data_IF_836758600092
#
_entry.id   IF_836758600092
#
_cell.length_a   1.000
_cell.length_b   1.000
_cell.length_c   1.000
_cell.angle_alpha   90.00
_cell.angle_beta   90.00
_cell.angle_gamma   90.00
#
_symmetry.space_group_name_H-M   'P 1'
#
loop_
_entity.id
_entity.type
_entity.pdbx_description
1 polymer ?
#
# COMPACT_ATOMS: atom_id res chain seq x y z
N UNK A 1 8.96 15.34 8.33
CA UNK A 1 8.37 14.63 6.78
C UNK A 1 7.18 14.59 7.66
N UNK A 2 6.22 14.71 6.12
CA UNK A 2 4.82 14.47 6.01
C UNK A 2 4.33 13.35 5.29
N UNK A 3 3.88 12.62 6.02
CA UNK A 3 3.28 10.99 5.39
C UNK A 3 1.72 10.67 5.27
N UNK A 4 1.19 9.67 4.44
CA UNK A 4 -0.19 9.33 3.91
C UNK A 4 0.20 8.19 3.66
N UNK A 5 -0.98 7.54 4.32
CA UNK A 5 -1.41 6.00 3.77
C UNK A 5 -2.59 5.90 3.16
N UNK A 6 -3.00 5.86 1.83
CA UNK A 6 -4.08 5.58 1.75
C UNK A 6 -4.71 3.88 1.58
N UNK A 7 -5.49 3.43 2.08
CA UNK A 7 -5.65 1.90 2.50
C UNK A 7 -6.81 1.15 1.63
N UNK A 8 -7.10 0.73 0.94
CA UNK A 8 -8.27 -0.21 0.32
C UNK A 8 -8.21 -1.57 0.82
N UNK A 9 -9.04 -1.63 2.33
CA UNK A 9 -9.16 -2.14 2.86
C UNK A 9 -10.56 -3.09 2.95
N UNK A 10 -11.21 -4.24 2.94
CA UNK A 10 -12.44 -5.19 2.94
C UNK A 10 -12.44 -5.69 4.20
N UNK A 11 -13.32 -6.69 4.13
CA UNK A 11 -13.52 -7.80 5.27
C UNK A 11 -12.00 -7.91 5.20
N UNK A 12 -12.40 -8.67 7.08
CA UNK A 12 -11.58 -9.04 7.91
C UNK A 12 -9.97 -8.19 8.15
N UNK A 13 -10.15 -6.69 7.80
CA UNK A 13 -9.04 -5.88 7.54
C UNK A 13 -7.42 -6.03 7.44
N UNK A 14 -7.33 -7.36 6.72
CA UNK A 14 -5.59 -7.41 6.82
C UNK A 14 -4.81 -5.93 6.29
N UNK A 15 -5.13 -5.58 5.30
CA UNK A 15 -4.44 -4.67 4.93
C UNK A 15 -4.67 -3.20 5.81
N UNK A 16 -5.66 -3.32 5.99
CA UNK A 16 -6.00 -1.96 7.48
C UNK A 16 -4.57 -2.47 8.99
N UNK A 17 -4.05 -3.36 9.03
CA UNK A 17 -3.53 -4.02 10.28
C UNK A 17 -1.85 -3.76 10.05
N UNK A 18 -1.50 -4.28 8.69
CA UNK A 18 -0.42 -3.72 7.92
C UNK A 18 -0.17 -2.42 7.53
N UNK A 19 -1.50 -1.59 7.31
CA UNK A 19 -1.21 -0.16 6.85
C UNK A 19 -1.29 0.36 8.35
N UNK A 20 -1.68 0.29 9.23
CA UNK A 20 -1.92 0.80 10.80
C UNK A 20 -0.21 0.50 11.35
N UNK A 21 0.14 -0.67 10.79
CA UNK A 21 1.66 -0.99 11.37
C UNK A 21 2.82 0.09 10.76
N UNK A 22 2.73 -0.09 9.53
CA UNK A 22 3.55 0.93 8.70
C UNK A 22 3.60 2.40 9.21
N UNK A 23 2.13 2.97 9.48
CA UNK A 23 1.80 4.35 9.50
C UNK A 23 2.43 4.70 11.06
N UNK A 24 2.21 3.68 12.21
CA UNK A 24 2.95 3.90 13.24
C UNK A 24 4.80 4.15 13.48
N UNK A 25 5.29 3.40 12.26
CA UNK A 25 6.78 3.75 12.03
C UNK A 25 6.94 5.41 11.01
N UNK A 26 6.06 5.68 10.32
CA UNK A 26 6.26 6.76 9.47
C UNK A 26 5.55 7.90 10.34
N UNK A 27 4.85 7.98 10.86
CA UNK A 27 3.76 8.71 12.22
C UNK A 27 2.99 9.17 10.90
N UNK A 28 2.62 8.44 10.15
CA UNK A 28 1.31 9.15 9.38
C UNK A 28 0.18 8.44 9.40
N UNK A 29 -1.08 9.35 8.71
CA UNK A 29 -2.57 8.93 9.06
C UNK A 29 -2.71 8.36 8.20
N UNK A 30 -3.32 7.06 8.31
CA UNK A 30 -4.49 5.98 7.01
C UNK A 30 -5.71 6.72 6.57
N UNK A 31 -5.97 6.51 6.17
CA UNK A 31 -7.28 6.87 5.11
C UNK A 31 -8.03 5.92 4.28
N UNK A 32 -9.22 5.72 3.95
CA UNK A 32 -9.67 5.22 2.73
C UNK A 32 -9.34 6.06 1.58
N UNK A 33 -9.64 4.93 0.32
CA UNK A 33 -9.47 6.31 -0.97
C UNK A 33 -10.47 7.04 -1.30
N UNK A 34 -11.67 6.82 -0.73
CA UNK A 34 -12.74 7.46 -1.39
C UNK A 34 -12.72 9.03 -0.24
N UNK A 35 -12.00 9.22 1.09
CA UNK A 35 -11.88 10.25 1.70
C UNK A 35 -10.90 11.04 1.43
N UNK A 36 -9.85 10.36 0.34
CA UNK A 36 -8.81 10.86 -0.02
C UNK A 36 -9.35 12.39 -0.90
N UNK A 37 -9.14 13.85 -0.92
CA UNK A 37 -8.90 14.81 -1.72
C UNK A 37 -7.47 14.46 -2.81
N UNK A 38 -7.60 14.28 -4.16
CA UNK A 38 -6.73 14.08 -4.72
C UNK A 38 -5.79 15.68 -5.15
N UNK A 39 -6.24 16.43 -4.76
CA UNK A 39 -5.47 17.50 -5.23
C UNK A 39 -4.81 17.89 -3.89
N UNK A 40 -4.77 17.40 -2.58
CA UNK A 40 -3.73 17.94 -1.54
C UNK A 40 -2.87 17.05 -1.37
N UNK A 41 -2.82 15.89 -2.49
CA UNK A 41 -1.82 14.66 -2.05
C UNK A 41 -0.06 15.60 -2.66
N UNK A 42 -0.48 15.87 -3.65
CA UNK A 42 1.02 16.76 -3.42
C UNK A 42 1.37 17.63 -2.36
N UNK A 43 0.80 17.63 -1.13
CA UNK A 43 1.56 18.33 -0.09
C UNK A 43 2.42 17.51 1.10
N UNK A 44 2.47 16.06 0.69
CA UNK A 44 2.99 15.16 1.50
C UNK A 44 4.71 14.95 0.91
N UNK A 45 5.37 14.28 1.57
CA UNK A 45 6.79 14.14 1.38
C UNK A 45 6.58 12.60 0.84
N UNK A 46 5.71 11.55 1.13
CA UNK A 46 5.79 10.24 0.96
C UNK A 46 4.53 9.53 0.88
N UNK A 47 3.57 8.89 0.14
CA UNK A 47 2.36 8.75 0.20
C UNK A 47 2.10 7.16 0.02
N UNK A 48 1.90 6.11 1.05
CA UNK A 48 1.61 4.83 0.45
C UNK A 48 -0.11 4.40 0.65
N UNK A 49 0.12 3.75 -0.99
CA UNK A 49 -1.12 2.89 -1.93
C UNK A 49 -1.07 1.37 -1.45
N UNK A 50 -2.37 1.58 -0.24
CA UNK A 50 -2.29 -0.20 -0.20
C UNK A 50 -3.68 -1.20 -0.18
N UNK A 51 -3.61 -2.13 -0.98
CA UNK A 51 -4.90 -2.61 -1.01
C UNK A 51 -4.59 -4.36 -1.13
N UNK A 52 -6.28 -4.97 -0.62
CA UNK A 52 -5.99 -6.36 -0.92
C UNK A 52 -6.27 -6.61 -2.03
N UNK A 53 -5.72 -7.81 -2.32
CA UNK A 53 -5.89 -8.32 -3.60
C UNK A 53 -7.15 -9.26 -3.98
N UNK A 54 -7.95 -9.23 -4.42
CA UNK A 54 -9.70 -9.38 -4.74
C UNK A 54 -9.61 -9.94 -6.13
N UNK A 55 -9.58 -11.71 -6.70
CA UNK A 55 -9.73 -11.96 -7.75
C UNK A 55 -7.96 -11.41 -8.52
N UNK A 56 -6.87 -12.00 -8.10
CA UNK A 56 -5.83 -11.21 -8.90
C UNK A 56 -5.71 -9.99 -9.25
N UNK A 57 -6.67 -8.58 -8.75
CA UNK A 57 -7.24 -7.44 -8.62
C UNK A 57 -6.46 -6.54 -7.82
N UNK A 58 -6.02 -5.34 -7.86
CA UNK A 58 -5.99 -4.26 -6.85
C UNK A 58 -7.94 -4.00 -7.04
N UNK A 59 -7.82 -3.48 -5.52
CA UNK A 59 -9.28 -3.14 -5.64
C UNK A 59 -9.64 -1.46 -6.05
N UNK A 60 -11.11 -2.00 -6.69
CA UNK A 60 -11.21 -0.63 -7.71
C UNK A 60 -11.53 0.98 -7.07
N UNK A 61 -11.67 0.84 -5.44
CA UNK A 61 -11.37 2.32 -5.20
C UNK A 61 -10.21 2.80 -5.29
N UNK A 62 -9.30 2.10 -4.80
CA UNK A 62 -7.61 2.35 -5.30
C UNK A 62 -7.58 2.82 -6.30
N UNK A 63 -7.82 1.50 -7.86
CA UNK A 63 -7.74 2.39 -9.00
C UNK A 63 -7.86 3.65 -9.52
N UNK A 64 -9.29 4.05 -8.63
CA UNK A 64 -10.23 4.69 -9.36
C UNK A 64 -9.52 6.14 -9.03
N UNK A 65 -8.80 5.82 -7.13
CA UNK A 65 -8.21 7.00 -6.99
C UNK A 65 -6.71 7.73 -7.35
N UNK A 66 -6.59 6.55 -7.73
CA UNK A 66 -4.90 6.36 -8.69
C UNK A 66 -5.18 7.31 -9.65
N UNK A 67 -6.17 6.76 -10.37
CA UNK A 67 -6.53 7.76 -11.76
C UNK A 67 -7.12 8.77 -11.92
N UNK A 68 -7.23 9.59 -10.85
CA UNK A 68 -8.07 10.73 -10.86
C UNK A 68 -6.92 11.47 -9.93
N UNK A 69 -5.34 10.84 -9.58
CA UNK A 69 -4.47 12.22 -8.96
C UNK A 69 -4.21 12.81 -9.98
N UNK A 70 -3.50 14.01 -9.59
CA UNK A 70 -3.49 15.14 -10.73
C UNK A 70 -1.74 14.55 -11.12
N UNK A 71 -0.80 15.49 -11.77
CA UNK A 71 0.26 15.09 -11.97
C UNK A 71 1.06 15.80 -10.57
N UNK A 72 2.29 15.35 -10.17
CA UNK A 72 2.74 16.02 -9.40
C UNK A 72 4.74 16.11 -9.47
N UNK A 73 4.97 16.80 -9.01
CA UNK A 73 6.61 16.81 -9.03
C UNK A 73 7.14 15.62 -8.77
N UNK A 74 8.25 15.35 -9.55
CA UNK A 74 9.11 13.89 -9.39
C UNK A 74 9.99 13.79 -7.74
N UNK A 75 9.81 15.16 -6.77
CA UNK A 75 10.06 14.57 -5.25
C UNK A 75 9.44 14.11 -4.36
N UNK A 76 8.22 14.13 -5.02
CA UNK A 76 6.97 13.62 -3.94
C UNK A 76 7.41 11.84 -4.37
N UNK A 77 7.39 11.11 -3.20
CA UNK A 77 8.01 9.87 -2.91
C UNK A 77 6.50 8.92 -2.51
N UNK A 78 6.49 7.95 -3.50
CA UNK A 78 4.96 6.55 -3.04
C UNK A 78 5.81 5.53 -3.22
N UNK A 79 5.20 4.53 -2.16
CA UNK A 79 5.58 3.27 -2.05
C UNK A 79 3.99 2.35 -1.89
N UNK A 80 4.08 1.26 -2.48
CA UNK A 80 2.79 0.46 -2.68
C UNK A 80 3.08 -1.00 -1.66
N UNK A 81 1.77 -1.61 -1.04
CA UNK A 81 1.72 -2.55 0.63
C UNK A 81 0.37 -3.17 -0.66
N UNK A 82 0.41 -4.61 -0.44
CA UNK A 82 -0.49 -5.51 -0.76
C UNK A 82 -0.51 -6.97 -0.04
N UNK A 83 -1.82 -6.89 0.77
CA UNK A 83 -2.33 -8.64 1.26
C UNK A 83 -2.91 -9.28 0.36
N UNK A 84 -2.70 -10.42 -0.14
CA UNK A 84 -2.96 -11.59 -1.00
C UNK A 84 -3.11 -12.50 -0.25
N UNK A 85 -4.66 -13.92 -0.34
CA UNK A 85 -4.34 -14.80 -0.11
C UNK A 85 -3.37 -15.77 -0.97
N UNK A 86 -2.71 -15.83 -2.05
CA UNK A 86 -2.01 -16.40 -2.80
C UNK A 86 -0.66 -15.82 -2.51
N UNK A 87 0.39 -15.83 -2.85
CA UNK A 87 1.56 -15.86 -3.52
C UNK A 87 1.56 -14.90 -4.38
N UNK A 88 2.09 -13.71 -3.98
CA UNK A 88 2.44 -12.94 -5.26
C UNK A 88 3.71 -13.56 -6.17
N UNK A 89 2.79 -14.15 -7.24
CA UNK A 89 3.69 -14.26 -8.68
C UNK A 89 4.12 -12.93 -9.29
N UNK A 90 5.46 -12.98 -9.40
CA UNK A 90 5.78 -11.70 -10.09
C UNK A 90 5.42 -11.11 -11.62
N UNK A 91 5.19 -12.46 -12.28
CA UNK A 91 4.39 -12.32 -13.35
C UNK A 91 3.23 -11.69 -13.45
N UNK A 92 2.10 -12.09 -12.56
CA UNK A 92 0.96 -11.14 -12.85
C UNK A 92 0.48 -9.72 -12.46
N UNK A 93 2.01 -8.77 -12.18
CA UNK A 93 2.01 -7.78 -12.61
C UNK A 93 1.16 -6.69 -12.08
N UNK A 94 0.24 -7.20 -11.07
CA UNK A 94 -0.59 -5.85 -10.38
C UNK A 94 0.45 -4.87 -9.32
N UNK A 95 1.38 -5.27 -8.74
CA UNK A 95 2.01 -4.49 -8.63
C UNK A 95 3.08 -3.09 -9.63
N UNK A 96 3.61 -4.16 -10.67
CA UNK A 96 4.16 -3.39 -11.91
C UNK A 96 3.03 -2.52 -12.13
N UNK A 97 2.09 -3.03 -12.57
CA UNK A 97 0.91 -1.96 -12.79
C UNK A 97 0.44 -0.53 -11.72
N UNK A 98 0.21 -1.23 -10.63
CA UNK A 98 0.10 0.34 -9.81
C UNK A 98 1.37 1.37 -9.97
N UNK A 99 2.73 0.51 -10.14
CA UNK A 99 3.84 1.16 -9.73
C UNK A 99 3.69 2.47 -11.17
N UNK A 100 3.85 1.52 -12.12
CA UNK A 100 3.61 2.52 -13.38
C UNK A 100 3.07 3.50 -13.86
N UNK A 101 1.33 3.06 -13.16
CA UNK A 101 0.40 4.33 -12.94
C UNK A 101 0.97 5.49 -11.93
N UNK A 102 1.75 5.42 -11.03
CA UNK A 102 2.32 6.43 -10.25
C UNK A 102 3.30 7.00 -10.66
N UNK A 103 4.28 6.36 -11.21
CA UNK A 103 5.39 6.65 -11.90
C UNK A 103 4.91 7.70 -13.34
N UNK A 104 4.22 7.56 -13.95
CA UNK A 104 3.29 8.48 -14.62
C UNK A 104 2.83 9.55 -14.47
N UNK A 105 2.14 9.42 -13.16
CA UNK A 105 1.93 10.83 -12.49
C UNK A 105 2.93 11.62 -11.59
N UNK A 106 3.91 10.85 -11.83
CA UNK A 106 5.13 11.91 -11.42
C UNK A 106 5.87 11.15 -9.59
N UNK A 107 5.14 10.30 -9.52
CA UNK A 107 5.69 9.95 -8.23
C UNK A 107 6.84 9.38 -8.02
N UNK A 108 7.95 9.40 -7.35
CA UNK A 108 9.11 8.50 -7.62
C UNK A 108 8.94 7.28 -6.50
N UNK A 109 8.57 6.37 -7.12
CA UNK A 109 8.25 5.26 -6.20
C UNK A 109 9.12 4.08 -6.08
N UNK A 110 9.71 4.15 -4.31
CA UNK A 110 10.82 3.46 -3.36
C UNK A 110 10.56 2.59 -2.96
N UNK A 111 9.84 2.01 -3.05
CA UNK A 111 9.35 0.29 -2.62
C UNK A 111 8.11 -0.33 -2.51
N UNK A 112 7.98 -1.38 -2.15
CA UNK A 112 6.90 -2.26 -1.91
C UNK A 112 7.04 -2.94 -1.28
N UNK A 113 5.80 -3.48 -0.43
CA UNK A 113 5.93 -4.58 0.45
C UNK A 113 4.75 -5.43 0.24
N UNK A 114 4.95 -6.79 0.21
CA UNK A 114 3.56 -7.83 0.23
C UNK A 114 3.53 -8.84 0.87
N UNK A 115 2.53 -9.28 1.90
CA UNK A 115 2.53 -10.06 2.82
C UNK A 115 1.19 -10.78 2.33
N UNK A 116 0.89 -12.35 3.18
CA UNK A 116 -0.37 -13.02 3.41
C UNK A 116 -1.72 -12.62 4.02
N UNK A 117 -2.79 -12.55 3.48
CA UNK A 117 -3.96 -11.94 4.19
C UNK A 117 -4.95 -13.23 4.56
N UNK A 118 -5.49 -13.56 5.43
CA UNK A 118 -6.46 -14.22 5.95
C UNK A 118 -7.80 -14.09 4.40
N UNK A 119 -8.51 -15.46 3.93
CA UNK A 119 -8.71 -15.20 2.50
C UNK A 119 -9.72 -16.09 2.56
N UNK A 120 -10.99 -15.75 2.69
CA UNK A 120 -12.45 -16.78 2.63
C UNK A 120 -13.14 -16.59 1.65
N UNK A 121 -12.85 -15.79 0.73
CA UNK A 121 -13.66 -15.59 -0.87
C UNK A 121 -13.68 -16.60 -1.48
N UNK A 122 -14.96 -17.09 -2.21
CA UNK A 122 -15.25 -17.92 -3.28
C UNK A 122 -14.78 -19.37 -2.58
N UNK A 123 -14.25 -20.16 -3.15
CA UNK A 123 -14.57 -21.69 -3.03
C UNK A 123 -13.91 -21.72 -1.62
N UNK A 124 -12.87 -20.80 -1.41
CA UNK A 124 -11.78 -20.93 0.09
C UNK A 124 -12.69 -20.72 1.43
N UNK A 125 -14.19 -20.12 1.07
CA UNK A 125 -15.22 -20.22 2.04
C UNK A 125 -15.62 -21.40 2.74
N UNK A 126 -15.72 -22.19 1.65
CA UNK A 126 -16.11 -23.84 1.99
C UNK A 126 -15.00 -24.53 2.90
N UNK A 127 -14.12 -24.32 2.75
CA UNK A 127 -13.02 -24.75 3.88
C UNK A 127 -12.46 -23.93 5.11
N UNK A 128 -13.67 -22.82 5.09
CA UNK A 128 -12.73 -21.89 6.53
C UNK A 128 -11.62 -21.04 6.45
N UNK A 129 -11.81 -20.92 4.90
CA UNK A 129 -10.44 -19.97 4.40
C UNK A 129 -8.77 -20.52 4.37
N UNK A 130 -8.18 -20.06 3.66
CA UNK A 130 -6.66 -19.79 3.61
C UNK A 130 -6.02 -18.89 4.49
N UNK A 131 -4.82 -19.32 4.61
CA UNK A 131 -4.23 -18.57 5.33
C UNK A 131 -4.09 -17.66 7.02
N UNK A 132 -5.19 -18.76 7.69
CA UNK A 132 -5.76 -18.25 9.15
C UNK A 132 -4.91 -17.59 9.59
N UNK A 133 -5.04 -16.54 10.56
CA UNK A 133 -4.01 -15.69 11.49
C UNK A 133 -3.01 -15.14 10.50
N UNK A 134 -3.78 -14.81 9.20
CA UNK A 134 -2.31 -13.83 8.53
C UNK A 134 -3.24 -12.51 8.02
N UNK A 135 -2.50 -11.13 7.93
CA UNK A 135 -1.23 -11.47 8.69
C UNK A 135 -0.55 -11.50 9.71
N UNK A 136 0.33 -12.43 10.55
CA UNK A 136 0.85 -12.38 12.19
C UNK A 136 2.09 -12.01 11.91
N UNK A 137 2.02 -11.97 13.47
CA UNK A 137 3.15 -11.03 14.57
C UNK A 137 4.35 -10.38 13.67
N UNK A 138 5.05 -11.64 12.72
CA UNK A 138 6.29 -11.45 11.54
C UNK A 138 5.86 -10.84 10.53
N UNK A 139 4.32 -11.09 9.86
CA UNK A 139 4.00 -10.03 8.75
C UNK A 139 4.37 -8.69 9.29
N UNK A 140 3.33 -8.07 10.32
CA UNK A 140 3.70 -7.22 10.67
C UNK A 140 5.27 -6.37 11.13
N UNK A 141 5.93 -6.92 11.87
CA UNK A 141 7.20 -6.66 11.56
C UNK A 141 7.92 -6.61 10.91
N UNK A 142 7.55 -7.14 9.96
CA UNK A 142 8.65 -7.00 8.23
C UNK A 142 7.95 -5.90 7.92
N UNK A 143 6.91 -4.96 7.96
CA UNK A 143 5.85 -4.14 7.38
C UNK A 143 6.38 -2.55 8.08
N UNK A 144 6.84 -3.10 9.55
CA UNK A 144 7.39 -2.19 10.55
C UNK A 144 8.91 -1.73 9.99
N UNK A 145 9.89 -3.15 10.01
CA UNK A 145 11.02 -2.72 8.92
C UNK A 145 11.10 -2.25 7.78
N UNK A 146 9.76 -2.51 7.22
CA UNK A 146 10.03 -1.67 5.51
C UNK A 146 10.02 -0.32 5.92
N UNK A 147 8.50 -0.35 6.67
CA UNK A 147 8.44 1.42 7.03
C UNK A 147 9.94 2.43 7.72
N UNK A 148 10.25 1.66 8.43
CA UNK A 148 11.70 2.11 8.69
C UNK A 148 12.90 2.53 7.62
N UNK A 149 12.80 1.58 6.61
CA UNK A 149 14.03 1.91 5.51
C UNK A 149 13.14 2.64 4.93
N UNK A 150 11.70 3.58 4.53
CA UNK A 150 11.20 4.00 3.55
C UNK A 150 11.71 5.62 4.62
N UNK A 151 11.28 5.38 5.60
CA UNK A 151 11.87 6.60 6.52
C UNK A 151 13.46 7.65 6.43
N UNK A 152 14.21 6.14 6.20
CA UNK A 152 15.79 6.96 6.15
C UNK A 152 15.57 7.01 4.68
N UNK A 153 14.91 6.60 3.64
CA UNK A 153 15.40 7.10 2.36
C UNK A 153 14.65 8.53 1.97
N UNK A 154 13.50 8.62 2.73
CA UNK A 154 13.17 10.11 2.21
C UNK A 154 13.90 11.31 3.46
N UNK A 155 13.85 11.10 4.40
CA UNK A 155 15.03 12.06 5.37
C UNK A 155 16.56 11.93 4.85
N UNK A 156 17.13 11.07 4.49
CA UNK A 156 18.23 10.96 3.44
C UNK A 156 18.49 12.03 2.46
N UNK A 157 16.94 11.76 1.45
CA UNK A 157 16.89 12.72 0.27
C UNK A 157 16.92 13.87 0.66
N UNK A 158 15.88 14.59 1.63
CA UNK A 158 15.70 15.46 2.20
C UNK A 158 16.99 16.40 2.56
N UNK A 159 17.75 15.82 2.83
CA UNK A 159 19.31 15.97 3.47
C UNK A 159 19.89 16.53 2.26
N UNK A 160 19.96 15.71 1.03
CA UNK A 160 21.00 16.11 0.02
C UNK A 160 20.94 16.95 -0.75
N UNK A 161 19.44 17.82 -0.64
CA UNK A 161 19.18 18.68 -1.92
C UNK A 161 19.28 20.40 -1.03
#
# INVERSE_FOLDING_TARGET
MKALIVCASRSHGNTRRVADRIAEALDAEVVAPEAVDPSVVGNYDVVGFGSGIYYMMVDARLRKLIRRLPAVDHHIKAFTFFTSGAREIPLLGYNRSVRQQLEQKGFEVIGSFSCRGFDAVGPFGFVGGINRGRPNDDDLDRAAAFAGRLRKRVVGSQAAS
#
